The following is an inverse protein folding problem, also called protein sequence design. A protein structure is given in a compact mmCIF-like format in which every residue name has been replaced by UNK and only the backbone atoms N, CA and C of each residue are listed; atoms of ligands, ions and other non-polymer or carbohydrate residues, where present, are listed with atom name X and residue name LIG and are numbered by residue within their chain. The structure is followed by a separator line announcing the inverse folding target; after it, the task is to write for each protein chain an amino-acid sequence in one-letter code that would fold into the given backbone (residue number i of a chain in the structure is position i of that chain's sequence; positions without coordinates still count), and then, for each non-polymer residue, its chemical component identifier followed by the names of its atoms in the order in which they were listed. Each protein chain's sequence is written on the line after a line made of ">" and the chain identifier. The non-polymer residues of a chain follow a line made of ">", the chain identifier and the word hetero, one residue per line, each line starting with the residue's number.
data_IF_053596665475
#
_entry.id   IF_053596665475
#
_cell.length_a   1.000
_cell.length_b   1.000
_cell.length_c   1.000
_cell.angle_alpha   90.00
_cell.angle_beta   90.00
_cell.angle_gamma   90.00
#
_symmetry.space_group_name_H-M   'P 1'
#
loop_
_entity.id
_entity.type
_entity.pdbx_description
1 polymer ?
#
# COMPACT_ATOMS: atom_id res chain seq x y z
N UNK A 1 -7.80 -17.30 -22.97
CA UNK A 1 -8.11 -16.15 -22.11
C UNK A 1 -7.86 -15.78 -21.12
N UNK A 2 -7.79 -16.40 -20.56
CA UNK A 2 -7.01 -16.35 -18.90
C UNK A 2 -5.76 -15.68 -18.75
N UNK A 3 -5.10 -15.95 -19.99
CA UNK A 3 -3.78 -15.68 -19.95
C UNK A 3 -3.56 -14.01 -20.03
N UNK A 4 -4.49 -13.54 -20.59
CA UNK A 4 -5.15 -11.48 -20.25
C UNK A 4 -4.81 -11.48 -19.60
N UNK A 5 -5.52 -12.00 -18.91
CA UNK A 5 -5.30 -11.76 -17.60
C UNK A 5 -4.06 -11.60 -16.75
N UNK A 6 -4.07 -12.80 -16.74
CA UNK A 6 -2.67 -12.67 -16.39
C UNK A 6 -1.52 -11.59 -16.27
N UNK A 7 -1.83 -10.97 -17.70
CA UNK A 7 -0.63 -10.38 -17.87
C UNK A 7 -1.00 -8.83 -16.91
N UNK A 8 -2.34 -8.24 -16.70
CA UNK A 8 -2.62 -7.58 -16.39
C UNK A 8 -1.93 -7.49 -15.05
N UNK A 9 -2.70 -8.51 -14.46
CA UNK A 9 -2.37 -8.73 -12.66
C UNK A 9 -0.93 -8.47 -12.68
N UNK A 10 -0.07 -9.24 -13.14
CA UNK A 10 1.47 -9.02 -13.10
C UNK A 10 2.03 -7.66 -13.30
N UNK A 11 1.26 -6.79 -14.65
CA UNK A 11 1.26 -5.59 -14.02
C UNK A 11 1.02 -4.78 -12.80
N UNK A 12 0.00 -5.17 -12.32
CA UNK A 12 -0.48 -4.44 -11.50
C UNK A 12 0.22 -4.47 -9.72
N UNK A 13 0.65 -6.56 -10.07
CA UNK A 13 1.24 -6.30 -8.80
C UNK A 13 3.09 -6.01 -9.22
N UNK A 14 3.45 -6.02 -9.98
CA UNK A 14 4.78 -5.08 -10.15
C UNK A 14 4.65 -3.55 -9.53
N UNK A 15 3.64 -3.12 -9.82
CA UNK A 15 3.60 -1.71 -9.69
C UNK A 15 2.95 -1.73 -7.97
N UNK A 16 2.66 -2.77 -7.69
CA UNK A 16 2.24 -2.37 -6.06
C UNK A 16 3.51 -2.38 -5.41
N UNK A 17 4.13 -3.85 -5.80
CA UNK A 17 5.68 -4.17 -5.11
C UNK A 17 6.55 -2.44 -5.49
N UNK A 18 6.70 -1.93 -6.36
CA UNK A 18 7.28 -0.88 -6.26
C UNK A 18 6.89 0.43 -5.49
N UNK A 19 5.65 0.25 -5.73
CA UNK A 19 5.43 0.72 -4.53
C UNK A 19 5.50 0.79 -3.19
N UNK A 20 5.76 -0.17 -3.09
CA UNK A 20 5.77 -0.89 -1.39
C UNK A 20 6.90 -0.17 -0.74
N UNK A 21 7.78 -1.16 -2.03
CA UNK A 21 8.62 -0.61 -1.76
C UNK A 21 9.38 1.25 -1.50
N UNK A 22 8.74 2.21 -2.13
CA UNK A 22 9.15 3.40 -2.00
C UNK A 22 8.43 3.82 -0.76
N UNK A 23 7.36 3.32 -0.45
CA UNK A 23 6.55 3.40 1.17
C UNK A 23 7.31 2.97 1.94
N UNK A 24 8.09 2.23 1.81
CA UNK A 24 8.81 1.83 2.90
C UNK A 24 9.94 2.40 3.21
N UNK A 25 10.77 2.80 1.98
CA UNK A 25 11.71 4.22 2.42
C UNK A 25 11.29 4.93 3.07
N UNK A 26 10.14 5.76 2.14
CA UNK A 26 9.60 6.85 3.38
C UNK A 26 9.39 6.87 4.73
N UNK A 27 8.91 5.45 4.81
CA UNK A 27 8.67 5.33 6.51
C UNK A 27 9.27 5.04 6.91
N UNK A 28 10.76 4.71 6.44
CA UNK A 28 11.97 4.39 7.29
C UNK A 28 12.61 5.74 7.36
N UNK A 29 12.44 6.63 6.56
CA UNK A 29 12.45 8.14 6.89
C UNK A 29 12.31 9.00 7.80
N UNK A 30 10.63 8.59 7.92
CA UNK A 30 10.14 9.22 8.58
C UNK A 30 9.99 8.65 10.30
N UNK A 31 10.39 7.28 10.21
CA UNK A 31 10.25 6.91 11.52
C UNK A 31 11.37 6.13 11.57
N UNK A 32 12.55 6.55 11.97
CA UNK A 32 14.02 5.90 12.20
C UNK A 32 14.17 4.52 12.92
N UNK A 33 13.52 4.92 14.06
CA UNK A 33 13.42 3.99 14.60
C UNK A 33 12.59 2.62 14.10
N UNK A 34 11.58 2.57 13.37
CA UNK A 34 10.97 1.40 12.66
C UNK A 34 11.80 0.38 12.29
N UNK A 35 11.50 -1.29 12.67
CA UNK A 35 12.17 -1.97 12.29
C UNK A 35 11.97 -2.00 11.05
N UNK A 36 12.96 -2.68 9.87
CA UNK A 36 12.81 -3.36 8.75
C UNK A 36 11.69 -3.84 8.41
N UNK A 37 11.15 -4.87 9.00
CA UNK A 37 10.33 -6.19 8.84
C UNK A 37 8.78 -4.92 9.17
N UNK A 38 8.77 -4.75 9.91
CA UNK A 38 7.58 -3.55 10.22
C UNK A 38 7.20 -2.42 8.87
N UNK A 39 8.37 -2.12 8.70
CA UNK A 39 8.28 -0.87 7.57
C UNK A 39 7.63 -1.76 6.29
N UNK A 40 8.19 -2.65 5.90
CA UNK A 40 7.82 -3.68 4.89
C UNK A 40 6.40 -3.99 4.85
N UNK A 41 5.93 -4.29 6.02
CA UNK A 41 4.71 -4.87 6.09
C UNK A 41 4.04 -3.71 5.74
N UNK A 42 3.78 -2.42 6.48
CA UNK A 42 3.61 -1.03 6.38
C UNK A 42 3.04 -0.85 4.95
N UNK A 43 4.48 -0.90 4.05
CA UNK A 43 3.96 -0.05 2.80
C UNK A 43 3.81 -1.18 2.18
N UNK A 44 3.38 -2.31 2.12
CA UNK A 44 2.63 -3.49 1.40
C UNK A 44 1.03 -3.26 1.81
N UNK A 45 0.79 -3.15 3.03
CA UNK A 45 -0.67 -2.76 3.26
C UNK A 45 -1.24 -1.70 2.74
N UNK A 46 -0.42 -0.48 2.71
CA UNK A 46 -0.49 0.56 1.95
C UNK A 46 -0.72 0.81 0.61
N UNK A 47 0.16 -0.13 -0.17
CA UNK A 47 0.17 0.12 -1.63
C UNK A 47 -1.23 -1.21 -1.95
N UNK A 48 -1.46 -1.80 -1.33
CA UNK A 48 -2.73 -2.89 -1.78
C UNK A 48 -3.80 -1.99 -1.56
N UNK A 49 -3.92 -1.29 -0.78
CA UNK A 49 -4.95 0.21 -0.24
C UNK A 49 -4.54 0.73 -0.58
N UNK A 50 -3.70 1.21 -1.77
CA UNK A 50 -3.49 2.38 -2.66
C UNK A 50 -4.67 3.31 -2.51
N UNK A 51 -5.71 2.98 -2.94
CA UNK A 51 -7.25 3.66 -3.53
C UNK A 51 -7.69 4.36 -2.30
N UNK A 52 -7.78 3.81 -1.58
CA UNK A 52 -8.47 3.83 -0.22
C UNK A 52 -7.28 5.24 -0.12
N UNK A 53 -6.31 4.98 0.37
CA UNK A 53 -5.17 6.40 0.66
C UNK A 53 -5.41 7.25 -0.23
N UNK A 54 -5.66 6.76 -1.92
CA UNK A 54 -5.84 8.20 -2.41
C UNK A 54 -7.26 9.17 -1.94
N UNK A 55 -7.93 8.59 -1.81
CA UNK A 55 -9.33 9.18 -1.46
C UNK A 55 -9.13 10.08 -0.49
N UNK A 56 -8.12 9.72 0.47
CA UNK A 56 -8.18 9.60 2.07
C UNK A 56 -7.38 11.35 1.23
N UNK A 57 -6.43 11.06 0.86
CA UNK A 57 -5.20 12.70 0.79
C UNK A 57 -5.82 13.50 -0.08
N UNK A 58 -7.00 12.94 -1.25
CA UNK A 58 -7.86 14.17 -1.50
C UNK A 58 -8.70 14.55 -0.63
N UNK A 59 -8.61 14.50 0.52
CA UNK A 59 -9.70 15.16 1.19
C UNK A 59 -10.73 14.46 1.88
N UNK A 60 -10.31 12.98 1.85
CA UNK A 60 -11.70 12.15 2.39
C UNK A 60 -11.15 11.50 3.42
N UNK A 61 -10.61 11.79 4.73
CA UNK A 61 -9.71 10.95 5.46
C UNK A 61 -10.65 9.58 6.35
N UNK A 62 -11.75 9.89 6.17
CA UNK A 62 -12.73 9.16 6.51
C UNK A 62 -13.02 7.60 6.24
N UNK A 63 -12.41 7.56 4.46
CA UNK A 63 -12.50 6.51 4.30
C UNK A 63 -11.36 5.58 4.91
N UNK A 64 -10.57 5.71 5.46
CA UNK A 64 -9.37 5.52 6.52
C UNK A 64 -10.24 4.34 7.76
N UNK A 65 -10.86 4.97 8.03
CA UNK A 65 -11.40 4.01 9.38
C UNK A 65 -12.31 2.68 8.73
N UNK A 66 -12.69 2.71 7.56
CA UNK A 66 -12.79 1.51 6.81
C UNK A 66 -11.64 0.57 7.20
N UNK A 67 -10.40 0.81 6.65
CA UNK A 67 -9.12 0.40 6.84
C UNK A 67 -9.13 -0.43 8.26
N UNK A 68 -9.16 0.32 9.69
CA UNK A 68 -9.45 0.63 10.76
C UNK A 68 -10.32 -0.80 11.12
N UNK A 69 -11.25 -0.61 10.55
CA UNK A 69 -12.20 -1.74 10.76
C UNK A 69 -12.25 -2.39 10.71
N UNK A 70 -11.52 -3.23 9.62
CA UNK A 70 -11.50 -4.76 9.17
C UNK A 70 -10.34 -4.87 9.94
N UNK A 71 -8.99 -4.36 10.72
CA UNK A 71 -8.36 -5.12 11.36
C UNK A 71 -8.39 -5.61 12.49
N UNK A 72 -10.03 -5.19 12.49
CA UNK A 72 -10.61 -5.99 14.05
C UNK A 72 -10.79 -7.66 13.35
#
# INVERSE_FOLDING_TARGET
>A
ERLFMDKAEADRHDKMLELAEALTAVLHAAAPSLEERHAEELGIFMAKNREVFAKAFKGNPDVLTELSSTAD
#
